data_IF_951491526482
#
_entry.id   IF_951491526482
#
_cell.length_a   1.000
_cell.length_b   1.000
_cell.length_c   1.000
_cell.angle_alpha   90.00
_cell.angle_beta   90.00
_cell.angle_gamma   90.00
#
_symmetry.space_group_name_H-M   'P 1'
#
loop_
_entity.id
_entity.type
_entity.pdbx_description
1 polymer ?
#
# COMPACT_ATOMS: atom_id res chain seq x y z
N UNK A 1 12.86 9.39 2.64
CA UNK A 1 12.83 8.08 2.80
C UNK A 1 13.93 7.56 1.81
N UNK A 2 14.51 6.56 1.75
CA UNK A 2 15.50 5.93 1.02
C UNK A 2 14.82 4.72 -0.11
N UNK A 3 15.79 4.90 -1.18
CA UNK A 3 15.14 3.62 -1.73
C UNK A 3 15.91 2.35 -1.75
N UNK A 4 15.09 1.08 -2.29
CA UNK A 4 13.81 0.79 -2.43
C UNK A 4 13.04 0.86 -1.20
N UNK A 5 11.55 1.74 -2.03
CA UNK A 5 10.36 2.21 -0.68
C UNK A 5 8.92 0.75 -1.22
N UNK A 6 8.22 0.29 0.20
CA UNK A 6 7.24 0.07 -0.07
C UNK A 6 5.99 0.63 0.74
N UNK A 7 5.09 0.95 -0.42
CA UNK A 7 3.61 1.41 0.42
C UNK A 7 3.05 0.61 0.56
N UNK A 8 2.22 0.77 2.23
CA UNK A 8 0.86 -0.14 2.40
C UNK A 8 0.00 1.05 2.93
N UNK A 9 -1.45 0.94 2.15
CA UNK A 9 -2.25 1.55 2.39
C UNK A 9 -3.31 0.74 3.29
N UNK A 10 -3.61 1.17 4.35
CA UNK A 10 -4.41 0.09 5.39
C UNK A 10 -5.53 0.65 5.88
N UNK A 11 -6.86 -0.13 5.62
CA UNK A 11 -8.36 0.35 6.23
C UNK A 11 -8.94 1.34 4.89
N UNK A 12 -10.17 1.03 5.23
CA UNK A 12 -11.25 1.75 3.92
C UNK A 12 -10.91 3.51 3.91
N UNK A 13 -10.85 4.19 5.06
CA UNK A 13 -10.05 5.75 5.17
C UNK A 13 -9.07 6.37 4.21
N UNK A 14 -8.01 5.03 4.42
CA UNK A 14 -6.95 5.45 3.76
C UNK A 14 -6.85 5.14 2.32
N UNK A 15 -7.58 3.94 1.72
CA UNK A 15 -7.83 3.57 0.31
C UNK A 15 -8.67 3.76 -0.07
N UNK A 16 -9.71 4.97 -0.20
CA UNK A 16 -10.44 5.73 -0.57
C UNK A 16 -11.13 6.83 0.23
N UNK A 17 -11.21 7.22 1.17
CA UNK A 17 -11.68 8.19 2.39
C UNK A 17 -12.81 7.53 3.36
N UNK A 18 -12.89 6.17 2.67
CA UNK A 18 -14.04 5.84 3.67
C UNK A 18 -15.13 6.06 3.73
N UNK A 19 -15.71 6.00 5.30
CA UNK A 19 -17.26 6.84 5.73
C UNK A 19 -16.86 8.34 5.03
N UNK A 20 -15.82 8.68 5.60
CA UNK A 20 -15.78 10.30 5.16
C UNK A 20 -15.80 10.39 3.79
N UNK A 21 -15.93 9.98 2.38
CA UNK A 21 -15.12 9.94 1.05
C UNK A 21 -16.27 11.09 1.08
N UNK A 22 -17.28 11.97 1.29
CA UNK A 22 -17.74 12.76 0.85
C UNK A 22 -17.83 14.26 1.95
N UNK A 23 -16.92 14.20 2.44
CA UNK A 23 -16.22 15.57 3.46
C UNK A 23 -15.15 16.34 2.71
N UNK A 24 -15.08 17.36 2.94
CA UNK A 24 -14.54 18.56 2.15
C UNK A 24 -13.28 18.41 2.78
N UNK A 25 -13.22 17.89 3.40
CA UNK A 25 -11.77 18.11 3.88
C UNK A 25 -10.63 16.63 4.18
N UNK A 26 -11.17 15.73 3.25
CA UNK A 26 -10.25 14.51 3.62
C UNK A 26 -9.94 14.34 1.61
N UNK A 27 -8.87 13.73 1.59
CA UNK A 27 -8.65 13.09 0.65
C UNK A 27 -9.56 11.90 0.17
N UNK A 28 -9.26 11.20 -1.00
CA UNK A 28 -10.31 10.23 -1.61
C UNK A 28 -9.24 9.15 -1.81
N UNK A 29 -8.70 8.66 -0.87
CA UNK A 29 -7.25 7.59 -1.10
C UNK A 29 -6.24 8.28 -1.18
N UNK A 30 -5.00 7.36 -0.09
CA UNK A 30 -3.63 7.91 -0.27
C UNK A 30 -2.88 7.77 -1.71
N UNK A 31 -3.51 7.14 -2.57
CA UNK A 31 -3.50 6.74 -4.54
C UNK A 31 -2.74 8.07 -4.57
N UNK A 32 -3.70 9.16 -4.39
CA UNK A 32 -3.60 10.01 -5.16
C UNK A 32 -2.22 10.98 -4.93
N UNK A 33 -1.75 10.61 -3.52
CA UNK A 33 -0.62 11.07 -3.41
C UNK A 33 0.44 10.52 -3.27
N UNK A 34 1.13 9.45 -3.14
CA UNK A 34 1.98 8.46 -3.03
C UNK A 34 1.47 7.22 -3.84
N UNK A 35 2.00 6.50 -4.57
CA UNK A 35 1.80 5.77 -5.28
C UNK A 35 2.04 4.13 -4.26
N UNK A 36 0.45 3.63 -4.08
CA UNK A 36 0.58 2.40 -3.12
C UNK A 36 0.48 0.97 -3.79
N UNK A 37 1.35 0.36 -2.94
CA UNK A 37 1.99 -0.80 -3.69
C UNK A 37 0.40 -1.67 -3.34
N UNK A 38 0.53 -2.12 -1.93
CA UNK A 38 -0.82 -2.95 -1.10
C UNK A 38 -1.69 -2.11 -0.97
N UNK A 39 -3.45 -2.58 -0.61
CA UNK A 39 -4.48 -2.25 -0.27
C UNK A 39 -4.41 -3.04 0.58
N UNK A 40 -4.80 -2.69 1.61
CA UNK A 40 -5.22 -3.70 3.46
C UNK A 40 -6.93 -3.29 3.28
N UNK A 41 -7.73 -4.63 3.20
CA UNK A 41 -9.32 -3.91 3.27
C UNK A 41 -9.38 -3.82 4.99
N UNK A 42 -10.59 -3.29 5.58
CA UNK A 42 -10.92 -3.44 6.66
C UNK A 42 -11.96 -1.79 7.25
N UNK A 43 -12.33 -2.17 8.35
CA UNK A 43 -12.64 -0.65 9.28
C UNK A 43 -13.09 -1.19 10.51
N UNK A 44 -12.43 -1.23 11.41
CA UNK A 44 -10.77 -1.87 11.26
C UNK A 44 -10.72 -3.30 10.57
N UNK A 45 -9.19 -2.70 9.85
CA UNK A 45 -9.06 -4.13 8.96
C UNK A 45 -8.47 -4.90 10.67
N UNK A 46 -8.72 -6.61 10.30
CA UNK A 46 -8.45 -7.30 11.39
C UNK A 46 -6.47 -7.51 11.28
N UNK A 47 -6.41 -8.03 12.63
CA UNK A 47 -4.91 -7.97 12.59
C UNK A 47 -4.39 -9.00 11.59
N UNK A 48 -5.02 -10.25 10.92
CA UNK A 48 -4.41 -11.19 10.58
C UNK A 48 -4.24 -10.49 8.45
N UNK A 49 -5.81 -9.39 8.72
CA UNK A 49 -5.59 -8.99 7.52
C UNK A 49 -4.78 -8.21 6.91
N UNK A 50 -3.72 -7.44 8.10
CA UNK A 50 -3.02 -6.48 7.85
C UNK A 50 -1.77 -7.34 8.04
N UNK A 51 -1.48 -8.39 8.67
CA UNK A 51 -0.30 -9.45 8.21
C UNK A 51 0.08 -10.26 7.23
N UNK A 52 -1.43 -10.64 6.64
CA UNK A 52 -1.45 -10.60 4.93
C UNK A 52 -0.80 -9.62 4.20
N UNK A 53 -1.56 -8.60 4.15
CA UNK A 53 -0.72 -7.34 3.66
C UNK A 53 1.05 -7.40 3.97
N UNK A 54 1.13 -7.37 4.87
CA UNK A 54 2.39 -7.23 4.96
C UNK A 54 3.05 -8.45 4.25
N UNK A 55 2.83 -9.75 4.39
CA UNK A 55 3.39 -10.59 4.15
C UNK A 55 3.32 -11.02 2.13
N UNK A 56 2.40 -9.97 1.77
CA UNK A 56 1.76 -10.09 0.41
C UNK A 56 3.17 -8.80 -0.07
N UNK A 57 3.44 -8.02 0.65
CA UNK A 57 4.58 -6.73 0.52
C UNK A 57 6.00 -7.69 0.61
N UNK A 58 6.27 -8.58 1.37
CA UNK A 58 7.73 -9.19 1.48
C UNK A 58 7.54 -9.96 0.26
N UNK A 59 6.60 -10.86 -0.25
CA UNK A 59 6.66 -11.71 -1.32
C UNK A 59 6.70 -11.40 -2.69
N UNK A 60 6.10 -9.62 -2.77
CA UNK A 60 6.62 -8.61 -3.89
C UNK A 60 8.07 -8.27 -4.03
N UNK A 61 8.52 -8.05 -2.97
CA UNK A 61 10.21 -7.60 -2.92
C UNK A 61 10.89 -8.69 -2.75
N UNK A 62 10.37 -10.13 -2.22
CA UNK A 62 11.19 -11.05 -2.76
C UNK A 62 11.32 -11.31 -4.42
N UNK A 63 10.41 -11.11 -4.95
CA UNK A 63 9.83 -10.96 -6.65
C UNK A 63 10.85 -10.06 -7.41
N UNK A 64 11.25 -8.67 -6.67
CA UNK A 64 12.17 -8.11 -7.46
C UNK A 64 13.41 -8.61 -7.70
N UNK A 65 13.81 -8.92 -9.12
CA UNK A 65 15.11 -9.12 -9.46
C UNK A 65 15.85 -8.10 -9.98
N UNK A 66 15.91 -6.91 -9.30
CA UNK A 66 16.37 -5.37 -9.52
C UNK A 66 17.80 -5.41 -9.66
N UNK A 67 18.81 -6.66 -9.57
CA UNK A 67 20.09 -7.07 -9.95
C UNK A 67 20.09 -7.58 -11.72
N UNK A 68 19.42 -8.59 -11.90
CA UNK A 68 18.71 -9.05 -13.43
C UNK A 68 18.52 -7.19 -14.63
N UNK A 69 17.57 -6.60 -14.29
CA UNK A 69 17.16 -5.74 -14.49
C UNK A 69 18.62 -4.61 -14.46
N UNK A 70 19.16 -4.76 -13.63
CA UNK A 70 20.51 -3.91 -13.80
C UNK A 70 21.50 -4.23 -14.68
N UNK A 71 21.71 -5.14 -15.37
CA UNK A 71 22.17 -6.03 -15.85
C UNK A 71 21.79 -6.47 -17.42
N UNK A 72 20.77 -6.73 -17.84
CA UNK A 72 19.83 -6.51 -19.00
C UNK A 72 20.20 -5.06 -19.83
N UNK A 73 21.15 -3.98 -18.82
CA UNK A 73 20.52 -2.51 -19.48
C UNK A 73 22.17 -2.25 -19.71
#
# INVERSE_FOLDING_TARGET
MLDPRGVISMGSYANGGGYYHYSYSIVRGCDRIVLVDIYVHGCPPTTEALMYGVLQLQKNIHRRNDFLHWWEK
#
